data_IF_296944288899
#
_entry.id   IF_296944288899
#
_cell.length_a   1.000
_cell.length_b   1.000
_cell.length_c   1.000
_cell.angle_alpha   90.00
_cell.angle_beta   90.00
_cell.angle_gamma   90.00
#
_symmetry.space_group_name_H-M   'P 1'
#
loop_
_entity.id
_entity.type
_entity.pdbx_description
1 polymer ?
#
# COMPACT_ATOMS: atom_id res chain seq x y z
N UNK A 1 1.31 25.47 46.59
CA UNK A 1 1.39 24.20 47.14
C UNK A 1 2.24 23.53 45.29
N UNK A 2 3.12 22.95 46.08
CA UNK A 2 4.19 22.66 44.83
C UNK A 2 4.38 21.13 45.45
N UNK A 3 3.48 20.46 44.60
CA UNK A 3 3.20 18.68 44.24
C UNK A 3 4.33 18.27 43.77
N UNK A 4 5.53 17.90 44.51
CA UNK A 4 6.34 16.66 44.31
C UNK A 4 5.61 15.66 43.24
N UNK A 5 6.36 15.67 42.18
CA UNK A 5 6.42 14.43 41.43
C UNK A 5 7.48 13.13 41.47
N UNK A 6 7.03 12.08 42.37
CA UNK A 6 7.91 11.04 42.11
C UNK A 6 8.36 10.44 40.27
N UNK A 7 9.08 10.15 40.89
CA UNK A 7 9.98 9.06 39.40
C UNK A 7 9.52 8.09 39.62
N UNK A 8 8.96 6.95 39.12
CA UNK A 8 8.54 6.07 38.85
C UNK A 8 9.90 5.58 37.94
N UNK A 9 11.02 5.06 38.18
CA UNK A 9 12.00 4.42 38.41
C UNK A 9 12.02 2.99 37.64
N UNK A 10 11.15 2.24 36.68
CA UNK A 10 10.75 1.13 36.40
C UNK A 10 12.07 0.88 35.21
N UNK A 11 12.68 -0.28 35.91
CA UNK A 11 14.29 -0.30 35.25
C UNK A 11 13.84 -1.84 34.03
N UNK A 12 13.05 -0.75 32.84
CA UNK A 12 13.18 -1.01 31.65
C UNK A 12 14.65 -1.88 30.95
N UNK A 13 14.94 -3.09 31.45
CA UNK A 13 16.12 -3.86 30.97
C UNK A 13 15.71 -4.89 29.45
N UNK A 14 16.04 -3.32 28.73
CA UNK A 14 16.29 -3.95 27.71
C UNK A 14 17.49 -4.46 27.48
N UNK A 15 16.76 -6.19 26.82
CA UNK A 15 18.08 -6.89 26.27
C UNK A 15 18.67 -6.89 25.34
N UNK A 16 19.75 -6.10 25.08
CA UNK A 16 20.55 -6.11 23.48
C UNK A 16 20.06 -6.97 22.51
N UNK A 17 19.67 -6.62 21.72
CA UNK A 17 19.18 -7.39 20.42
C UNK A 17 20.33 -8.28 20.16
N UNK A 18 20.60 -9.32 19.73
CA UNK A 18 21.78 -9.69 19.76
C UNK A 18 22.76 -8.88 18.20
N UNK A 19 23.46 -8.83 17.90
CA UNK A 19 24.25 -8.54 17.11
C UNK A 19 23.98 -8.81 15.58
N UNK A 20 23.09 -8.51 14.63
CA UNK A 20 23.29 -9.38 13.38
C UNK A 20 24.64 -9.51 13.05
N UNK A 21 25.13 -10.80 13.36
CA UNK A 21 26.22 -11.20 12.86
C UNK A 21 26.09 -11.16 11.04
N UNK A 22 26.63 -10.39 9.99
CA UNK A 22 26.34 -10.43 9.02
C UNK A 22 27.63 -11.37 8.72
N UNK A 23 27.41 -12.54 7.72
CA UNK A 23 28.55 -13.36 7.39
C UNK A 23 29.47 -13.11 6.81
N UNK A 24 31.03 -13.21 7.19
CA UNK A 24 32.06 -12.80 7.64
C UNK A 24 32.71 -12.54 5.68
N UNK A 25 32.55 -11.40 5.43
CA UNK A 25 32.75 -11.56 3.97
C UNK A 25 34.58 -11.81 3.67
N UNK A 26 34.12 -13.40 2.90
CA UNK A 26 35.16 -14.35 2.92
C UNK A 26 36.57 -13.02 2.05
N UNK A 27 37.86 -13.56 2.42
CA UNK A 27 38.84 -12.50 1.69
C UNK A 27 38.76 -13.00 0.41
N UNK A 28 38.17 -12.51 -0.59
CA UNK A 28 38.27 -12.87 -1.97
C UNK A 28 39.72 -13.44 -2.15
N UNK A 29 40.83 -14.57 -2.24
CA UNK A 29 42.05 -14.59 -2.50
C UNK A 29 42.32 -14.46 -4.41
N UNK A 30 43.13 -13.30 -4.38
CA UNK A 30 44.14 -13.09 -5.52
C UNK A 30 44.39 -14.10 -5.70
N UNK A 31 43.62 -15.19 -6.74
CA UNK A 31 43.54 -16.26 -7.69
C UNK A 31 44.18 -15.35 -8.72
N UNK A 32 45.33 -15.61 -9.01
CA UNK A 32 45.73 -15.78 -10.54
C UNK A 32 45.09 -15.77 -11.24
N UNK A 33 44.60 -14.83 -12.06
CA UNK A 33 44.16 -14.53 -13.58
C UNK A 33 44.98 -15.27 -14.48
N UNK A 34 44.87 -16.64 -14.74
CA UNK A 34 44.99 -17.25 -15.92
C UNK A 34 43.61 -17.12 -17.11
N UNK A 35 44.37 -16.54 -17.98
CA UNK A 35 43.30 -16.50 -18.86
C UNK A 35 42.57 -17.49 -19.73
N UNK A 36 41.31 -17.66 -18.75
CA UNK A 36 40.85 -18.40 -19.59
C UNK A 36 40.63 -18.42 -20.87
N UNK A 37 40.49 -18.99 -22.24
CA UNK A 37 40.03 -18.89 -23.92
C UNK A 37 38.54 -18.31 -23.51
N UNK A 38 38.40 -17.28 -24.22
CA UNK A 38 36.96 -16.94 -24.22
C UNK A 38 35.48 -17.78 -24.82
N UNK A 39 35.26 -18.49 -24.08
CA UNK A 39 34.36 -19.80 -24.33
C UNK A 39 32.89 -18.15 -24.69
N UNK A 40 32.37 -18.91 -26.03
CA UNK A 40 31.18 -17.88 -25.93
C UNK A 40 30.11 -18.61 -25.26
N UNK A 41 30.01 -17.74 -24.48
CA UNK A 41 28.78 -18.16 -23.10
C UNK A 41 27.14 -18.06 -24.10
N UNK A 42 26.92 -19.15 -24.45
CA UNK A 42 25.75 -19.59 -25.03
C UNK A 42 25.08 -18.85 -23.90
N UNK A 43 23.82 -18.22 -24.50
CA UNK A 43 23.33 -17.54 -23.49
C UNK A 43 21.72 -18.34 -23.61
N UNK A 44 21.88 -19.54 -22.36
CA UNK A 44 20.97 -20.37 -22.28
C UNK A 44 19.61 -19.45 -21.76
N UNK A 45 18.60 -19.46 -22.46
CA UNK A 45 17.77 -18.35 -22.18
C UNK A 45 16.42 -19.43 -21.53
N UNK A 46 17.16 -19.24 -19.77
CA UNK A 46 15.77 -20.07 -18.89
C UNK A 46 14.99 -19.42 -19.11
N UNK A 47 13.48 -20.44 -19.52
CA UNK A 47 12.25 -19.63 -19.57
C UNK A 47 12.27 -19.51 -17.76
N UNK A 48 11.67 -18.54 -17.23
CA UNK A 48 11.66 -18.38 -15.46
C UNK A 48 9.62 -18.10 -16.04
N UNK A 49 9.41 -19.33 -15.25
CA UNK A 49 8.02 -19.70 -14.94
C UNK A 49 7.60 -18.66 -13.52
N UNK A 50 7.30 -17.53 -13.73
CA UNK A 50 6.64 -16.66 -12.27
C UNK A 50 5.98 -17.25 -12.00
N UNK A 51 6.66 -17.76 -10.05
CA UNK A 51 5.61 -18.21 -8.99
C UNK A 51 4.73 -17.87 -9.52
N UNK A 52 3.64 -18.69 -9.15
CA UNK A 52 1.85 -18.16 -8.48
C UNK A 52 1.79 -17.29 -7.62
N UNK A 53 1.24 -16.10 -7.71
CA UNK A 53 0.72 -15.41 -6.67
C UNK A 53 0.03 -16.29 -5.21
N UNK A 54 0.44 -16.13 -4.17
CA UNK A 54 -0.43 -16.97 -3.37
C UNK A 54 -1.75 -16.55 -3.06
N UNK A 55 -2.57 -17.20 -3.17
CA UNK A 55 -4.28 -17.13 -2.88
C UNK A 55 -4.47 -16.09 -2.08
N UNK A 56 -4.26 -15.73 -0.81
CA UNK A 56 -4.49 -14.77 0.15
C UNK A 56 -3.80 -13.07 -0.35
N UNK A 57 -3.73 -13.39 -1.37
CA UNK A 57 -3.39 -11.65 -1.80
C UNK A 57 -4.20 -11.66 -2.58
N UNK A 58 -4.58 -12.86 -3.58
CA UNK A 58 -6.17 -12.13 -4.39
C UNK A 58 -6.65 -11.66 -3.58
N UNK A 59 -7.30 -10.27 -3.67
CA UNK A 59 -8.12 -9.70 -2.93
C UNK A 59 -9.77 -9.82 -2.79
N UNK A 60 -10.35 -11.24 -2.61
CA UNK A 60 -11.31 -11.84 -2.64
C UNK A 60 -11.34 -12.22 -1.01
N UNK A 61 -12.28 -11.69 -0.30
CA UNK A 61 -12.35 -12.34 1.16
C UNK A 61 -13.63 -12.80 1.04
N UNK A 62 -13.69 -13.80 1.83
CA UNK A 62 -14.78 -14.84 1.83
C UNK A 62 -15.49 -14.74 3.21
N UNK A 63 -16.28 -13.39 3.12
CA UNK A 63 -17.18 -12.61 3.69
C UNK A 63 -18.63 -12.82 3.33
N UNK A 64 -19.74 -12.56 4.07
CA UNK A 64 -20.52 -12.36 3.21
C UNK A 64 -20.71 -10.70 2.70
N UNK A 65 -21.74 -11.13 1.86
CA UNK A 65 -22.03 -9.84 1.29
C UNK A 65 -23.12 -9.08 2.32
N UNK A 66 -22.82 -7.63 2.09
CA UNK A 66 -21.83 -6.66 1.07
C UNK A 66 -20.69 -6.61 1.89
N UNK A 67 -20.28 -6.74 3.05
CA UNK A 67 -18.85 -6.75 3.38
C UNK A 67 -17.98 -6.94 2.64
N UNK A 68 -17.89 -8.22 1.98
CA UNK A 68 -16.72 -8.40 1.32
C UNK A 68 -16.49 -7.16 -0.08
N UNK A 69 -17.48 -6.66 -0.68
CA UNK A 69 -17.90 -5.52 -1.68
C UNK A 69 -17.21 -4.51 -0.98
N UNK A 70 -16.83 -4.45 0.73
CA UNK A 70 -16.52 -3.43 1.52
C UNK A 70 -15.26 -3.45 1.76
N UNK A 71 -14.66 -4.45 1.57
CA UNK A 71 -13.00 -4.96 2.07
C UNK A 71 -12.44 -4.84 0.66
N UNK A 72 -12.86 -5.22 -0.07
CA UNK A 72 -12.55 -5.38 -1.36
C UNK A 72 -11.98 -3.72 -2.24
N UNK A 73 -12.81 -3.26 -1.71
CA UNK A 73 -12.97 -1.43 -2.12
C UNK A 73 -12.00 -0.68 -1.15
N UNK A 74 -11.60 -0.97 0.21
CA UNK A 74 -10.90 -0.67 1.09
C UNK A 74 -9.25 -0.87 0.74
N UNK A 75 -9.67 -2.29 0.93
CA UNK A 75 -8.30 -3.33 0.40
C UNK A 75 -7.75 -2.45 -0.85
N UNK A 76 -8.38 -2.25 -1.73
CA UNK A 76 -8.23 -1.34 -3.31
C UNK A 76 -7.77 -0.34 -3.31
N UNK A 77 -8.23 0.67 -2.35
CA UNK A 77 -7.86 1.92 -2.18
C UNK A 77 -6.99 1.78 -1.14
N UNK A 78 -6.16 1.01 -0.29
CA UNK A 78 -5.23 1.07 0.35
C UNK A 78 -3.61 0.67 -0.72
N UNK A 79 -4.08 -0.28 -1.58
CA UNK A 79 -3.34 -0.53 -2.93
C UNK A 79 -3.22 0.98 -3.84
N UNK A 80 -3.73 1.70 -4.11
CA UNK A 80 -3.99 2.50 -4.90
C UNK A 80 -3.27 4.12 -4.05
N UNK A 81 -3.57 3.92 -2.84
CA UNK A 81 -2.70 4.78 -1.86
C UNK A 81 -1.44 4.63 -1.37
N UNK A 82 -1.28 3.20 -1.21
CA UNK A 82 0.64 2.93 -1.15
C UNK A 82 0.78 2.50 -2.21
N UNK A 83 0.67 1.88 -3.33
CA UNK A 83 0.94 1.24 -4.54
C UNK A 83 1.07 2.14 -5.85
N UNK A 84 -0.03 2.99 -5.82
CA UNK A 84 -0.71 3.76 -6.38
C UNK A 84 -1.12 2.67 -7.93
N UNK A 85 -1.24 1.48 -7.54
CA UNK A 85 -1.72 0.19 -8.11
C UNK A 85 -3.41 0.01 -7.19
N UNK A 86 -4.20 -0.55 -8.02
CA UNK A 86 -5.47 -1.29 -7.73
C UNK A 86 -5.71 -2.73 -7.23
N UNK A 87 -4.08 -3.74 -7.65
CA UNK A 87 -4.00 -4.50 -7.67
C UNK A 87 -2.38 -4.85 -6.70
N UNK A 88 -2.23 -6.32 -6.58
CA UNK A 88 -0.58 -6.69 -6.17
C UNK A 88 -0.04 -6.98 -7.22
N UNK A 89 -0.65 -8.05 -8.01
CA UNK A 89 -0.04 -9.18 -9.02
C UNK A 89 0.86 -7.96 -9.70
N UNK A 90 0.64 -6.66 -10.35
CA UNK A 90 2.17 -6.07 -10.96
C UNK A 90 3.52 -5.88 -10.25
N UNK A 91 3.21 -5.69 -8.85
CA UNK A 91 4.12 -5.68 -7.45
C UNK A 91 4.53 -7.02 -7.36
N UNK A 92 3.85 -8.20 -7.30
CA UNK A 92 4.37 -9.70 -7.12
C UNK A 92 5.11 -10.12 -7.98
N UNK A 93 4.55 -9.68 -9.50
CA UNK A 93 5.26 -10.05 -10.62
C UNK A 93 6.69 -9.38 -11.11
N UNK A 94 6.92 -8.17 -10.85
CA UNK A 94 8.40 -7.26 -10.59
C UNK A 94 9.22 -7.64 -9.37
N UNK A 95 8.36 -8.54 -8.52
CA UNK A 95 9.15 -9.03 -7.18
C UNK A 95 10.04 -10.03 -7.39
N UNK A 96 9.31 -10.73 -8.24
CA UNK A 96 9.66 -12.24 -8.87
C UNK A 96 10.51 -12.18 -10.24
N UNK A 97 10.28 -10.90 -10.19
CA UNK A 97 11.87 -10.53 -11.69
C UNK A 97 13.11 -10.94 -11.15
N UNK A 98 13.97 -11.71 -11.87
CA UNK A 98 15.59 -11.94 -11.60
C UNK A 98 16.19 -10.97 -11.86
N UNK A 99 15.56 -10.17 -12.63
CA UNK A 99 16.33 -8.41 -12.39
C UNK A 99 16.26 -7.80 -11.49
N UNK A 100 16.86 -7.65 -10.18
CA UNK A 100 16.89 -6.68 -9.58
C UNK A 100 16.94 -5.41 -9.85
N UNK A 101 16.84 -4.44 -10.76
CA UNK A 101 17.09 -3.21 -10.85
C UNK A 101 15.90 -2.75 -10.75
N UNK A 102 14.48 -4.12 -11.19
CA UNK A 102 13.14 -3.89 -11.76
C UNK A 102 12.39 -3.71 -10.17
N UNK A 103 13.33 -4.44 -9.16
CA UNK A 103 12.75 -4.38 -7.86
C UNK A 103 13.29 -2.78 -7.37
N UNK A 104 14.48 -2.30 -7.43
CA UNK A 104 14.80 -1.52 -7.27
C UNK A 104 14.28 -0.07 -7.38
N UNK A 105 13.97 -0.04 -8.86
CA UNK A 105 13.14 0.46 -9.59
C UNK A 105 11.76 1.18 -9.24
N UNK A 106 11.29 -0.13 -8.33
CA UNK A 106 9.69 0.08 -7.68
C UNK A 106 9.99 0.25 -6.71
N UNK A 107 10.66 -0.26 -6.00
CA UNK A 107 11.18 0.92 -3.94
C UNK A 107 11.35 2.14 -4.40
N UNK A 108 12.29 2.71 -5.16
CA UNK A 108 12.90 4.07 -5.69
C UNK A 108 11.34 4.85 -6.03
N UNK A 109 10.66 4.46 -6.97
CA UNK A 109 9.12 4.97 -6.87
C UNK A 109 8.37 5.52 -5.49
N UNK A 110 7.94 3.96 -4.68
CA UNK A 110 7.43 4.26 -3.73
C UNK A 110 7.95 5.07 -2.74
N UNK A 111 9.71 5.18 -2.17
CA UNK A 111 10.07 6.13 -1.74
C UNK A 111 9.85 7.34 -2.31
N UNK A 112 9.88 7.65 -3.35
CA UNK A 112 9.59 9.20 -4.19
C UNK A 112 7.99 9.57 -4.24
N UNK A 113 7.37 8.65 -4.12
CA UNK A 113 6.12 8.91 -3.37
C UNK A 113 5.34 8.94 -2.14
N UNK A 114 6.43 8.68 -1.54
CA UNK A 114 6.15 9.14 -0.30
C UNK A 114 6.76 10.68 0.29
N UNK A 115 7.71 10.25 -0.63
CA UNK A 115 8.28 11.25 -0.31
C UNK A 115 7.76 12.41 -1.39
N UNK A 116 6.84 12.57 -2.51
CA UNK A 116 6.48 13.57 -3.17
C UNK A 116 4.98 13.75 -2.52
N UNK A 117 4.55 13.00 -1.88
CA UNK A 117 3.31 13.35 -1.30
C UNK A 117 3.61 14.65 -0.33
N UNK A 118 4.85 14.40 0.67
CA UNK A 118 5.22 15.62 1.42
C UNK A 118 5.48 16.78 0.25
N UNK A 119 5.19 16.32 -0.39
CA UNK A 119 5.53 17.41 -1.39
C UNK A 119 4.70 17.97 -2.37
N UNK A 120 3.27 17.46 -2.47
CA UNK A 120 1.85 18.53 -3.65
C UNK A 120 1.69 19.24 -2.62
N UNK A 121 2.20 20.77 -2.77
CA UNK A 121 2.05 22.12 -1.81
C UNK A 121 2.54 22.93 -2.91
N UNK A 122 3.55 22.70 -4.04
CA UNK A 122 4.60 23.67 -4.77
C UNK A 122 4.21 23.40 -6.33
N UNK A 123 3.06 23.29 -6.26
CA UNK A 123 2.50 23.55 -8.05
C UNK A 123 2.24 25.24 -8.11
N UNK A 124 2.34 25.91 -6.90
CA UNK A 124 2.31 27.51 -6.84
C UNK A 124 3.76 28.48 -7.49
N UNK A 125 4.27 27.38 -7.16
CA UNK A 125 6.15 28.32 -8.43
C UNK A 125 6.26 27.82 -9.24
N UNK A 126 5.62 28.32 -10.64
CA UNK A 126 5.74 27.97 -12.09
C UNK A 126 6.94 28.98 -12.50
N UNK A 127 8.09 28.38 -11.59
CA UNK A 127 9.31 29.23 -11.83
C UNK A 127 10.25 28.48 -12.52
N UNK A 128 10.71 29.00 -13.99
CA UNK A 128 11.80 27.88 -14.94
C UNK A 128 13.16 28.42 -14.43
N UNK A 129 13.65 27.06 -13.38
CA UNK A 129 14.86 27.13 -12.95
C UNK A 129 15.61 25.75 -13.05
N UNK A 130 15.58 25.46 -14.20
CA UNK A 130 16.39 24.01 -14.41
C UNK A 130 17.75 24.12 -14.36
N UNK A 131 18.66 23.82 -13.41
CA UNK A 131 19.84 23.15 -13.25
C UNK A 131 20.11 22.01 -12.31
N UNK A 132 20.08 21.09 -12.70
CA UNK A 132 21.11 19.83 -12.23
C UNK A 132 20.85 19.36 -10.98
N UNK A 133 19.84 18.51 -10.75
CA UNK A 133 20.09 18.04 -9.03
C UNK A 133 19.43 16.62 -9.19
N UNK A 134 20.71 15.31 -9.19
CA UNK A 134 20.27 14.51 -9.31
C UNK A 134 20.66 13.89 -8.18
N UNK A 135 20.59 15.08 -6.55
CA UNK A 135 21.33 14.34 -5.18
C UNK A 135 20.68 14.93 -4.39
N UNK A 136 19.57 15.88 -4.78
CA UNK A 136 18.59 16.70 -3.17
C UNK A 136 17.27 16.33 -3.15
N UNK A 137 16.51 15.08 -4.00
CA UNK A 137 15.61 14.71 -3.92
C UNK A 137 15.09 14.17 -2.46
N UNK A 138 15.58 14.12 -1.31
CA UNK A 138 15.62 14.47 0.12
C UNK A 138 15.49 15.40 0.85
N UNK A 139 16.59 16.89 0.66
CA UNK A 139 16.11 17.92 0.75
C UNK A 139 14.91 19.14 0.91
N UNK A 140 14.67 18.29 -0.70
CA UNK A 140 13.47 19.32 -1.22
C UNK A 140 12.02 18.99 -0.30
N UNK A 141 12.22 17.68 -0.27
CA UNK A 141 10.74 17.17 0.23
C UNK A 141 10.67 17.41 1.59
N UNK A 142 11.72 17.58 2.76
CA UNK A 142 11.35 17.56 3.98
C UNK A 142 11.10 19.29 4.08
N UNK A 143 11.28 20.13 3.14
CA UNK A 143 10.54 21.09 3.38
C UNK A 143 9.06 21.72 3.35
N UNK A 144 8.50 21.07 2.99
CA UNK A 144 7.07 21.36 2.73
C UNK A 144 5.99 20.86 4.22
N UNK A 145 6.50 19.37 4.28
CA UNK A 145 5.90 18.97 5.54
C UNK A 145 6.21 19.64 6.61
N UNK A 146 7.85 20.05 6.34
CA UNK A 146 8.04 21.38 7.61
C UNK A 146 7.32 22.50 6.81
N UNK A 147 6.38 22.91 6.18
CA UNK A 147 5.95 24.16 6.06
C UNK A 147 4.50 23.94 6.54
N UNK A 148 4.28 22.65 5.75
CA UNK A 148 2.28 22.65 6.91
C UNK A 148 2.72 22.64 8.62
N UNK A 149 4.15 22.24 9.26
CA UNK A 149 4.10 22.26 10.42
C UNK A 149 4.09 23.03 11.06
N UNK A 150 5.46 23.74 10.45
CA UNK A 150 5.38 25.23 11.07
C UNK A 150 4.74 26.26 10.95
N UNK A 151 3.45 26.04 9.99
CA UNK A 151 2.79 26.99 9.85
C UNK A 151 1.35 26.75 10.78
N UNK A 152 1.08 25.53 11.34
CA UNK A 152 0.65 24.76 12.03
C UNK A 152 0.99 25.11 13.73
N UNK A 153 2.17 25.09 13.87
CA UNK A 153 3.35 25.34 15.03
C UNK A 153 2.77 27.28 15.08
N UNK A 154 2.94 27.87 14.27
CA UNK A 154 2.93 28.94 14.44
C UNK A 154 1.45 29.38 14.99
N UNK A 155 0.21 28.97 14.52
CA UNK A 155 -1.04 29.33 14.67
C UNK A 155 -1.25 28.77 16.14
N UNK A 156 -0.76 27.83 16.24
CA UNK A 156 -0.06 27.03 18.15
C UNK A 156 -0.15 27.77 18.87
N UNK A 157 0.76 28.20 18.75
CA UNK A 157 1.97 29.05 19.70
C UNK A 157 1.87 30.64 19.34
N UNK A 158 1.70 31.41 18.66
CA UNK A 158 1.13 32.57 18.45
C UNK A 158 0.11 33.18 18.92
N UNK A 159 -0.40 34.23 19.37
CA UNK A 159 -1.23 35.17 20.21
C UNK A 159 -1.66 35.60 18.50
N UNK A 160 -3.09 35.61 18.32
CA UNK A 160 -4.14 36.29 17.02
C UNK A 160 -3.52 38.11 17.30
N UNK A 161 -3.27 38.90 15.36
CA UNK A 161 -2.08 40.16 15.90
C UNK A 161 -3.87 41.28 16.32
N UNK A 162 -4.75 40.54 16.07
CA UNK A 162 -5.80 41.14 16.95
C UNK A 162 -7.22 40.38 16.93
N UNK A 163 -7.66 40.44 18.06
CA UNK A 163 -9.02 39.45 18.74
C UNK A 163 -10.00 40.00 17.82
N UNK A 164 -10.04 41.00 16.95
CA UNK A 164 -11.35 40.89 16.36
C UNK A 164 -11.54 40.59 14.81
N UNK A 165 -10.12 40.17 14.29
CA UNK A 165 -9.83 39.85 13.20
C UNK A 165 -9.84 38.17 12.99
N UNK A 166 -9.23 37.74 13.48
CA UNK A 166 -9.69 36.14 13.18
C UNK A 166 -9.06 35.48 14.65
N UNK A 167 -10.17 35.14 15.61
CA UNK A 167 -9.40 35.01 16.44
C UNK A 167 -9.17 33.03 16.40
N UNK A 168 -8.24 32.32 16.47
CA UNK A 168 -7.60 30.76 16.03
C UNK A 168 -7.87 30.70 17.54
N UNK A 169 -7.60 31.39 19.03
CA UNK A 169 -7.19 31.28 19.80
C UNK A 169 -8.64 30.48 20.49
N UNK A 170 -10.19 30.86 19.93
CA UNK A 170 -11.38 30.10 20.50
C UNK A 170 -10.97 28.97 20.72
N UNK A 171 -11.64 28.18 21.69
CA UNK A 171 -11.43 27.00 22.24
C UNK A 171 -11.58 25.85 21.11
N UNK A 172 -12.78 25.79 20.24
CA UNK A 172 -13.25 25.22 19.01
C UNK A 172 -12.29 25.06 17.92
N UNK A 173 -11.56 26.20 17.11
CA UNK A 173 -10.56 26.32 16.33
C UNK A 173 -9.16 26.08 16.80
N UNK A 174 -8.99 26.09 17.88
CA UNK A 174 -8.19 26.04 18.44
C UNK A 174 -7.30 24.22 19.07
N UNK A 175 -8.48 23.44 19.43
CA UNK A 175 -8.62 22.51 19.31
C UNK A 175 -8.40 21.58 18.11
N UNK A 176 -9.24 22.09 16.88
CA UNK A 176 -8.93 21.88 15.68
C UNK A 176 -7.12 22.49 14.78
N UNK A 177 -6.89 23.01 15.45
CA UNK A 177 -5.38 23.58 15.17
C UNK A 177 -4.24 22.54 16.06
N UNK A 178 -4.95 22.39 16.71
CA UNK A 178 -3.88 20.93 17.49
C UNK A 178 -4.18 19.54 16.96
N UNK A 179 -4.97 18.97 17.08
CA UNK A 179 -5.38 17.79 15.99
C UNK A 179 -4.60 17.93 14.73
N UNK A 180 -4.88 18.78 13.99
CA UNK A 180 -4.05 18.81 12.69
C UNK A 180 -2.56 18.81 12.58
N UNK A 181 -1.84 20.14 14.00
CA UNK A 181 -0.62 19.63 14.26
C UNK A 181 -0.27 18.39 14.71
N UNK A 182 -0.73 17.79 15.37
CA UNK A 182 -0.40 16.63 16.06
C UNK A 182 -0.80 14.80 15.03
N UNK A 183 -1.64 15.39 13.98
CA UNK A 183 -1.69 14.24 12.72
C UNK A 183 -0.74 14.48 11.48
N UNK A 184 -0.10 15.57 11.84
CA UNK A 184 1.08 16.29 10.47
C UNK A 184 2.05 15.33 11.47
N UNK A 185 2.29 16.10 12.57
CA UNK A 185 3.21 15.10 13.35
C UNK A 185 3.99 13.40 13.42
N UNK A 186 2.81 13.01 13.40
CA UNK A 186 2.61 11.60 13.38
C UNK A 186 2.40 10.84 11.69
N UNK A 187 1.92 11.60 10.91
CA UNK A 187 2.71 11.68 9.44
C UNK A 187 3.78 11.34 9.16
N UNK A 188 4.44 12.43 9.60
CA UNK A 188 5.83 12.20 9.55
C UNK A 188 6.50 11.69 10.11
N UNK A 189 6.44 11.29 11.30
CA UNK A 189 7.22 9.99 12.12
C UNK A 189 7.37 8.69 11.57
N UNK A 190 5.76 8.42 10.98
CA UNK A 190 5.39 7.09 10.18
C UNK A 190 5.92 7.32 9.06
N UNK A 191 6.07 8.40 7.96
CA UNK A 191 6.71 8.52 6.83
C UNK A 191 8.18 8.34 6.88
N UNK A 192 8.73 8.68 8.04
CA UNK A 192 10.09 8.79 8.25
C UNK A 192 10.53 7.15 8.53
N UNK A 193 9.35 6.44 9.36
CA UNK A 193 10.09 5.16 9.42
C UNK A 193 9.86 4.13 8.43
N UNK A 194 8.57 4.43 7.54
CA UNK A 194 8.40 3.46 6.34
C UNK A 194 9.73 3.68 5.75
N UNK A 195 10.08 4.80 5.14
CA UNK A 195 11.08 4.97 4.05
C UNK A 195 12.44 4.55 4.78
N UNK A 196 12.48 4.59 5.72
CA UNK A 196 13.98 4.20 6.48
C UNK A 196 13.90 2.51 6.35
N UNK A 197 12.64 1.81 7.14
CA UNK A 197 12.18 0.35 6.56
C UNK A 197 12.30 0.09 5.08
N UNK A 198 11.54 0.71 4.11
CA UNK A 198 11.93 0.20 2.71
C UNK A 198 13.44 0.20 1.74
N UNK A 199 14.36 0.97 2.48
CA UNK A 199 15.63 1.01 2.69
C UNK A 199 16.36 -0.05 2.34
N UNK A 200 16.04 -0.48 3.79
CA UNK A 200 16.73 -1.73 4.46
C UNK A 200 15.91 -2.85 3.51
N UNK A 201 14.68 -2.86 2.92
CA UNK A 201 13.90 -4.06 2.50
C UNK A 201 14.78 -4.81 1.52
N UNK A 202 15.01 -6.25 1.37
CA UNK A 202 15.75 -7.09 0.69
C UNK A 202 14.08 -7.65 -0.23
N UNK A 203 14.33 -7.80 -1.34
CA UNK A 203 13.32 -9.04 -1.98
C UNK A 203 12.77 -10.09 -1.44
N UNK A 204 13.80 -10.71 -0.85
CA UNK A 204 13.30 -12.04 0.15
C UNK A 204 12.54 -11.73 1.18
N UNK A 205 13.27 -10.40 1.62
CA UNK A 205 12.67 -10.19 3.25
C UNK A 205 11.07 -9.75 2.86
N UNK A 206 10.79 -9.00 1.84
CA UNK A 206 9.57 -8.78 1.45
C UNK A 206 8.88 -9.24 0.84
N UNK A 207 9.09 -10.75 0.41
CA UNK A 207 8.30 -11.73 -0.25
C UNK A 207 7.86 -12.32 1.01
N UNK A 208 9.10 -12.92 1.96
CA UNK A 208 8.82 -13.69 2.90
C UNK A 208 8.45 -13.32 4.35
N UNK A 209 8.75 -12.44 4.67
CA UNK A 209 8.33 -11.31 5.68
C UNK A 209 7.09 -11.05 5.68
N UNK A 210 7.30 -9.94 4.84
CA UNK A 210 6.07 -8.64 4.65
C UNK A 210 5.14 -9.44 3.88
N UNK A 211 4.61 -10.48 3.57
CA UNK A 211 3.61 -10.83 2.56
C UNK A 211 3.12 -12.65 2.62
N UNK A 212 3.55 -13.15 3.88
CA UNK A 212 3.31 -14.40 4.37
C UNK A 212 2.21 -14.71 4.57
N UNK A 213 1.66 -13.27 5.23
CA UNK A 213 -0.32 -13.46 5.42
C UNK A 213 -0.89 -12.39 5.13
N UNK A 214 -2.25 -12.45 4.99
CA UNK A 214 -2.86 -11.42 4.41
C UNK A 214 -3.06 -10.31 5.48
N UNK A 215 -3.38 -10.65 6.51
CA UNK A 215 -3.23 -9.44 8.13
C UNK A 215 -2.02 -8.62 7.98
N UNK A 216 -0.47 -9.03 7.66
CA UNK A 216 0.73 -8.62 7.54
C UNK A 216 0.65 -7.66 6.26
N UNK A 217 -0.14 -7.68 4.76
CA UNK A 217 -0.14 -7.35 3.47
C UNK A 217 -0.76 -6.35 4.03
N UNK A 218 -2.46 -6.35 4.54
CA UNK A 218 -3.02 -4.92 5.13
C UNK A 218 -2.19 -4.11 6.00
N UNK A 219 -1.84 -4.56 6.97
CA UNK A 219 -0.98 -3.76 7.99
C UNK A 219 0.07 -3.03 7.37
N UNK A 220 0.95 -3.68 6.51
CA UNK A 220 1.82 -3.07 5.82
C UNK A 220 1.05 -1.96 4.57
N UNK A 221 0.44 -2.26 3.46
CA UNK A 221 -0.09 -1.63 3.21
C UNK A 221 -0.80 0.02 3.94
N UNK A 222 -1.55 -0.60 5.28
CA UNK A 222 -2.10 0.71 6.08
C UNK A 222 -0.74 1.30 6.80
N UNK A 223 0.29 1.19 6.92
CA UNK A 223 1.25 1.84 7.43
C UNK A 223 2.30 2.44 6.19
N UNK A 224 2.04 2.01 4.99
CA UNK A 224 2.20 2.94 3.85
C UNK A 224 1.56 3.91 3.34
N UNK A 225 -0.18 3.30 3.60
CA UNK A 225 -1.03 4.43 2.95
C UNK A 225 -0.94 5.46 4.04
N UNK A 226 -0.72 5.19 5.71
CA UNK A 226 -0.82 5.83 6.68
C UNK A 226 -0.48 7.55 6.43
N UNK A 227 0.70 7.81 6.33
CA UNK A 227 0.76 9.69 6.07
C UNK A 227 -0.11 10.44 5.05
N UNK A 228 -0.32 9.52 4.52
CA UNK A 228 -1.36 9.89 3.34
C UNK A 228 -2.80 10.33 3.87
N UNK A 229 -3.47 9.03 4.97
CA UNK A 229 -4.62 9.69 5.15
C UNK A 229 -4.64 10.46 6.30
N UNK A 230 -3.19 10.49 7.00
CA UNK A 230 -2.98 11.25 8.24
C UNK A 230 -2.78 12.76 7.31
N UNK A 231 -2.08 13.20 6.75
CA UNK A 231 -1.91 14.61 6.01
C UNK A 231 -3.64 14.97 5.42
N UNK A 232 -4.25 14.28 4.74
CA UNK A 232 -5.27 14.27 4.14
C UNK A 232 -6.34 15.05 5.07
N UNK A 233 -6.82 14.16 6.18
CA UNK A 233 -7.34 14.50 7.49
C UNK A 233 -6.89 15.41 8.23
N UNK A 234 -5.34 16.12 8.29
CA UNK A 234 -5.05 16.96 8.98
C UNK A 234 -5.18 18.11 8.26
N UNK A 235 -5.30 18.16 7.06
CA UNK A 235 -5.76 19.47 5.91
C UNK A 235 -7.14 19.63 6.52
N UNK A 236 -7.54 19.08 6.20
CA UNK A 236 -9.67 19.12 6.27
C UNK A 236 -9.86 19.56 7.68
N UNK A 237 -9.04 18.98 8.81
CA UNK A 237 -9.34 19.39 10.40
C UNK A 237 -8.82 20.95 10.30
N UNK A 238 -7.35 21.27 10.13
CA UNK A 238 -6.72 23.03 9.31
C UNK A 238 -7.69 23.34 9.09
N UNK A 239 -8.18 23.35 8.06
CA UNK A 239 -9.12 23.90 7.32
C UNK A 239 -10.01 24.11 8.21
N UNK A 240 -10.89 23.40 8.14
CA UNK A 240 -12.03 23.28 9.76
C UNK A 240 -11.72 24.51 10.58
N UNK A 241 -10.68 23.86 11.50
CA UNK A 241 -10.30 25.05 12.09
C UNK A 241 -10.14 26.61 11.92
N UNK A 242 -9.94 26.89 10.80
CA UNK A 242 -9.68 28.15 10.22
C UNK A 242 -11.09 29.17 9.84
N UNK A 243 -11.87 27.93 9.26
CA UNK A 243 -12.92 28.33 8.52
C UNK A 243 -14.25 28.57 9.62
N UNK A 244 -14.23 27.79 10.79
CA UNK A 244 -14.81 28.16 12.23
C UNK A 244 -14.12 29.35 12.82
N UNK A 245 -13.07 29.60 12.88
CA UNK A 245 -12.15 30.92 13.22
C UNK A 245 -12.81 32.59 12.28
N UNK A 246 -12.95 32.08 11.09
CA UNK A 246 -13.31 33.04 10.14
C UNK A 246 -14.71 33.79 9.93
N UNK A 247 -15.87 32.31 10.57
CA UNK A 247 -17.21 32.54 10.19
C UNK A 247 -17.22 33.67 11.85
N UNK A 248 -16.16 33.48 13.04
CA UNK A 248 -16.68 34.10 14.14
C UNK A 248 -15.74 35.43 14.34
N UNK A 249 -14.92 35.68 13.18
CA UNK A 249 -14.85 37.31 12.93
C UNK A 249 -15.97 38.05 12.90
N UNK A 250 -15.16 39.67 12.76
CA UNK A 250 -16.49 40.71 13.32
C UNK A 250 -16.22 41.37 11.73
N UNK A 251 -15.17 40.78 11.11
CA UNK A 251 -15.23 41.42 9.85
C UNK A 251 -15.75 40.74 8.45
N UNK A 252 -16.77 41.68 8.32
CA UNK A 252 -17.71 40.75 7.23
C UNK A 252 -16.91 40.61 6.37
N UNK A 253 -15.75 40.95 5.29
CA UNK A 253 -14.65 40.82 3.88
C UNK A 253 -14.31 39.20 3.94
N UNK A 254 -14.05 39.10 6.17
CA UNK A 254 -13.17 37.59 5.89
C UNK A 254 -13.90 36.93 6.11
N UNK A 255 -15.54 36.61 6.68
CA UNK A 255 -16.36 36.00 6.39
C UNK A 255 -16.55 35.63 5.24
N UNK A 256 -16.89 36.56 4.59
CA UNK A 256 -17.06 36.69 2.82
C UNK A 256 -16.55 35.97 2.31
N UNK A 257 -15.06 36.25 1.96
CA UNK A 257 -13.85 35.25 1.95
C UNK A 257 -13.45 34.20 2.07
N UNK A 258 -13.30 33.52 3.37
CA UNK A 258 -13.18 32.80 4.19
C UNK A 258 -14.10 31.49 3.30
N UNK A 259 -15.85 31.92 3.23
CA UNK A 259 -16.62 30.91 2.53
C UNK A 259 -16.31 30.62 1.06
N UNK A 260 -16.18 31.76 0.77
CA UNK A 260 -15.56 31.64 -0.84
C UNK A 260 -14.18 30.88 -1.33
N UNK A 261 -13.84 30.97 -0.48
CA UNK A 261 -12.04 30.27 -1.15
C UNK A 261 -12.49 28.75 -0.64
N UNK A 262 -13.22 28.24 0.53
CA UNK A 262 -13.49 26.68 0.53
C UNK A 262 -14.49 26.59 -0.01
N UNK A 263 -15.51 27.21 -0.54
CA UNK A 263 -16.19 26.70 -1.85
C UNK A 263 -15.69 26.10 -3.47
N UNK A 264 -14.55 27.09 -3.24
CA UNK A 264 -13.99 26.42 -4.60
C UNK A 264 -13.21 24.71 -4.31
N UNK A 265 -12.74 24.57 -3.47
CA UNK A 265 -11.85 22.92 -3.37
C UNK A 265 -13.75 22.20 -3.28
N UNK A 266 -14.66 22.55 -2.65
CA UNK A 266 -15.68 21.74 -2.33
C UNK A 266 -16.42 21.90 -3.80
N UNK A 267 -16.25 22.62 -4.91
CA UNK A 267 -16.58 22.60 -6.10
C UNK A 267 -15.95 21.66 -7.06
N UNK A 268 -14.93 22.08 -6.43
CA UNK A 268 -14.03 21.22 -7.37
C UNK A 268 -13.78 19.58 -7.18
N UNK A 269 -14.39 19.14 -5.84
CA UNK A 269 -14.68 17.80 -5.41
C UNK A 269 -15.48 16.77 -6.39
N UNK A 270 -16.61 17.04 -6.25
CA UNK A 270 -17.54 16.56 -7.65
C UNK A 270 -16.84 16.29 -8.90
N UNK A 271 -16.19 17.33 -9.47
CA UNK A 271 -15.61 17.28 -10.76
C UNK A 271 -14.63 15.97 -10.73
N UNK A 272 -13.72 16.32 -9.91
CA UNK A 272 -12.68 15.41 -9.34
C UNK A 272 -13.79 13.90 -9.70
N UNK A 273 -14.22 13.81 -8.69
CA UNK A 273 -14.95 12.83 -8.63
C UNK A 273 -15.87 11.90 -9.72
N UNK A 274 -16.21 13.11 -10.33
CA UNK A 274 -17.07 12.41 -11.75
C UNK A 274 -15.53 12.25 -12.87
N UNK A 275 -14.78 12.79 -13.18
CA UNK A 275 -13.63 12.14 -13.70
C UNK A 275 -13.14 11.09 -13.10
N UNK A 276 -12.71 10.92 -11.91
CA UNK A 276 -12.16 9.35 -11.65
C UNK A 276 -13.31 8.36 -11.42
N UNK A 277 -14.41 8.68 -11.00
CA UNK A 277 -15.49 7.55 -11.56
C UNK A 277 -15.74 7.23 -13.21
N UNK A 278 -15.66 8.34 -14.45
CA UNK A 278 -15.34 7.39 -15.47
C UNK A 278 -13.99 6.31 -15.38
N UNK A 279 -12.84 6.94 -15.09
CA UNK A 279 -11.92 5.96 -14.83
C UNK A 279 -12.32 4.82 -14.17
N UNK A 280 -12.89 4.72 -13.18
CA UNK A 280 -13.29 3.84 -12.59
C UNK A 280 -14.25 2.92 -12.91
N UNK A 281 -15.18 3.14 -13.53
CA UNK A 281 -16.54 2.69 -14.06
C UNK A 281 -16.05 1.97 -15.53
N UNK A 282 -14.93 2.26 -15.82
CA UNK A 282 -14.41 2.17 -17.11
C UNK A 282 -13.69 0.75 -16.96
N UNK A 283 -12.89 0.81 -15.91
CA UNK A 283 -12.23 -0.45 -15.47
C UNK A 283 -13.17 -1.48 -14.32
N UNK A 284 -14.31 -0.93 -13.59
CA UNK A 284 -15.28 -1.79 -13.24
C UNK A 284 -15.75 -2.91 -14.60
N UNK A 285 -15.86 -2.12 -15.59
CA UNK A 285 -16.89 -2.36 -16.82
C UNK A 285 -15.66 -3.66 -17.18
N UNK A 286 -14.66 -3.50 -17.65
CA UNK A 286 -14.19 -4.42 -17.78
C UNK A 286 -13.62 -5.61 -16.98
N UNK A 287 -13.54 -5.09 -15.56
CA UNK A 287 -13.41 -6.27 -15.01
C UNK A 287 -14.61 -6.73 -14.81
N UNK A 288 -15.72 -6.74 -14.89
CA UNK A 288 -16.88 -7.12 -14.82
C UNK A 288 -17.30 -8.55 -16.29
N UNK A 289 -16.71 -7.85 -17.15
CA UNK A 289 -17.03 -8.43 -18.44
C UNK A 289 -15.98 -9.91 -18.51
N UNK A 290 -15.34 -9.61 -17.79
CA UNK A 290 -13.76 -10.69 -17.66
C UNK A 290 -14.15 -11.72 -16.50
N UNK A 291 -15.49 -11.12 -15.35
CA UNK A 291 -15.64 -12.23 -14.72
C UNK A 291 -17.01 -13.22 -15.37
N UNK A 292 -17.91 -12.41 -16.32
CA UNK A 292 -18.65 -12.98 -16.90
C UNK A 292 -18.46 -14.60 -17.40
N UNK A 293 -17.59 -15.14 -18.40
CA UNK A 293 -17.88 -16.23 -18.57
C UNK A 293 -17.17 -17.42 -18.51
N UNK A 294 -17.31 -17.27 -16.69
CA UNK A 294 -16.84 -18.44 -16.07
C UNK A 294 -17.86 -19.15 -15.13
N UNK A 295 -19.17 -18.79 -15.21
CA UNK A 295 -20.48 -19.17 -14.69
C UNK A 295 -20.87 -19.85 -16.26
N UNK A 296 -20.94 -19.75 -17.06
CA UNK A 296 -21.86 -20.52 -18.27
C UNK A 296 -21.30 -21.52 -18.50
N UNK A 297 -20.14 -21.80 -18.04
CA UNK A 297 -19.00 -23.46 -18.55
C UNK A 297 -19.35 -24.23 -17.84
N UNK A 298 -19.67 -23.88 -16.21
CA UNK A 298 -19.60 -24.57 -15.45
C UNK A 298 -21.06 -25.09 -15.44
N UNK A 299 -22.43 -24.28 -16.28
CA UNK A 299 -23.30 -25.15 -16.17
C UNK A 299 -23.86 -25.94 -17.44
N UNK A 300 -22.90 -26.29 -18.17
CA UNK A 300 -22.93 -27.09 -19.84
C UNK A 300 -22.54 -28.36 -19.33
N UNK A 301 -22.02 -28.11 -18.43
CA UNK A 301 -21.40 -29.66 -18.04
C UNK A 301 -22.12 -30.58 -16.52
N UNK A 302 -23.43 -29.73 -15.84
CA UNK A 302 -24.91 -30.50 -15.35
C UNK A 302 -25.33 -31.55 -16.71
N UNK A 303 -24.93 -32.27 -17.13
CA UNK A 303 -25.84 -33.50 -18.04
C UNK A 303 -26.37 -33.46 -17.29
N UNK A 304 -27.87 -33.50 -17.88
CA UNK A 304 -28.92 -33.56 -17.21
C UNK A 304 -29.39 -34.73 -16.99
N UNK A 305 -29.01 -34.82 -15.67
CA UNK A 305 -29.59 -36.12 -15.21
C UNK A 305 -30.82 -36.80 -15.33
N UNK A 306 -30.90 -38.06 -15.49
CA UNK A 306 -31.99 -38.61 -16.84
C UNK A 306 -32.69 -38.39 -15.82
N UNK A 307 -34.46 -37.73 -16.05
CA UNK A 307 -35.06 -38.23 -15.59
C UNK A 307 -35.09 -39.59 -14.32
N UNK A 308 -35.15 -39.60 -13.38
CA UNK A 308 -35.42 -41.02 -12.98
C UNK A 308 -36.70 -41.21 -12.96
N UNK A 309 -37.70 -41.85 -13.98
CA UNK A 309 -38.85 -42.73 -13.78
C UNK A 309 -39.12 -43.25 -12.53
N UNK A 310 -40.31 -42.18 -11.72
CA UNK A 310 -41.04 -42.97 -10.50
C UNK A 310 -41.52 -44.35 -10.79
N UNK A 311 -40.79 -45.38 -11.03
CA UNK A 311 -41.15 -46.56 -11.28
C UNK A 311 -41.49 -47.12 -9.92
N UNK A 312 -42.62 -46.75 -9.92
CA UNK A 312 -43.63 -47.41 -8.60
C UNK A 312 -43.10 -48.81 -8.96
N UNK A 313 -42.80 -49.96 -7.53
CA UNK A 313 -42.26 -51.13 -7.17
C UNK A 313 -41.40 -51.70 -6.68
N UNK A 314 -41.84 -51.69 -5.25
CA UNK A 314 -41.44 -52.63 -4.35
C UNK A 314 -40.54 -53.89 -4.37
N UNK A 315 -39.68 -53.88 -3.40
CA UNK A 315 -39.14 -55.39 -2.97
C UNK A 315 -37.53 -55.36 -3.72
N UNK A 316 -36.24 -55.48 -3.18
CA UNK A 316 -36.30 -56.33 -2.02
C UNK A 316 -34.68 -55.70 -1.91
N UNK A 317 -34.61 -55.56 0.02
CA UNK A 317 -34.06 -56.85 0.45
C UNK A 317 -32.72 -57.67 0.03
N UNK A 318 -31.61 -57.56 0.76
CA UNK A 318 -30.60 -58.52 1.09
C UNK A 318 -29.12 -57.80 -0.18
N UNK A 319 -27.95 -58.42 0.70
CA UNK A 319 -26.71 -58.47 0.53
C UNK A 319 -25.69 -57.06 0.51
N UNK A 320 -25.34 -57.04 1.63
CA UNK A 320 -23.89 -57.63 2.15
C UNK A 320 -22.98 -58.12 1.65
N UNK A 321 -22.25 -57.12 2.07
CA UNK A 321 -20.49 -57.86 2.19
C UNK A 321 -19.26 -57.92 1.09
N UNK A 322 -18.75 -56.47 0.83
CA UNK A 322 -17.71 -56.52 -0.34
C UNK A 322 -16.11 -55.87 0.33
N UNK A 323 -15.35 -56.22 0.06
CA UNK A 323 -13.81 -55.69 1.26
C UNK A 323 -12.60 -54.62 0.31
N UNK A 324 -12.36 -54.32 1.14
CA UNK A 324 -11.29 -53.79 1.37
C UNK A 324 -10.57 -53.32 0.61
N UNK A 325 -10.05 -53.63 -0.59
CA UNK A 325 -8.51 -53.86 -1.68
C UNK A 325 -7.92 -52.57 -1.61
N UNK A 326 -6.20 -52.56 -1.88
CA UNK A 326 -5.42 -51.80 -1.93
C UNK A 326 -4.96 -50.93 -2.78
N UNK A 327 -4.44 -49.44 -2.51
CA UNK A 327 -3.90 -49.02 -2.98
C UNK A 327 -2.95 -48.88 -3.48
N UNK A 328 -2.57 -48.96 -4.87
CA UNK A 328 -1.22 -49.31 -5.30
C UNK A 328 -0.61 -48.21 -5.89
N UNK A 329 0.93 -48.93 -5.15
CA UNK A 329 2.42 -47.54 -5.30
C UNK A 329 2.25 -46.95 -7.01
N UNK A 330 1.92 -45.61 -6.82
CA UNK A 330 2.59 -45.22 -8.29
C UNK A 330 3.83 -44.70 -8.82
N UNK A 331 4.71 -45.85 -9.78
CA UNK A 331 5.39 -45.73 -10.21
C UNK A 331 6.02 -44.60 -10.75
N UNK A 332 7.14 -43.41 -10.76
CA UNK A 332 7.74 -42.46 -11.38
C UNK A 332 8.15 -43.50 -12.33
N UNK A 333 7.80 -42.95 -13.75
CA UNK A 333 8.49 -43.08 -14.77
C UNK A 333 8.99 -41.19 -15.50
N UNK A 334 10.61 -41.46 -15.28
CA UNK A 334 11.39 -40.77 -15.65
C UNK A 334 11.65 -40.62 -17.42
N UNK A 335 11.46 -39.28 -18.33
CA UNK A 335 11.15 -39.35 -19.46
C UNK A 335 12.74 -39.48 -19.91
N UNK A 336 13.08 -40.28 -20.71
CA UNK A 336 13.95 -40.44 -21.44
C UNK A 336 14.62 -39.39 -22.45
N UNK A 337 15.87 -39.05 -22.58
CA UNK A 337 15.48 -38.14 -23.44
C UNK A 337 16.75 -38.49 -24.38
N UNK A 338 16.01 -38.32 -25.84
CA UNK A 338 16.43 -39.02 -26.81
C UNK A 338 17.87 -37.77 -27.48
N UNK A 339 18.71 -38.03 -27.50
CA UNK A 339 19.58 -37.58 -28.24
C UNK A 339 19.67 -37.67 -29.85
N UNK A 340 19.21 -36.65 -30.43
CA UNK A 340 19.68 -36.66 -32.02
C UNK A 340 20.61 -36.06 -32.65
N UNK A 341 21.58 -36.60 -33.25
CA UNK A 341 22.78 -35.91 -33.72
C UNK A 341 22.35 -35.73 -35.17
N UNK A 342 22.80 -34.63 -35.88
CA UNK A 342 23.20 -34.46 -37.42
C UNK A 342 24.46 -33.52 -37.61
#
# INVERSE_FOLDING_TARGET
MITSTQAYGGDILFRPVPPMTFPEARPIRPGAFTASPFESATTTVYSYTPAEMPKHWDCRFDVQEPFATVFEVLFRGLCLAALGRIDLRPAWAEAQDPNLQVWHTQKDRLSQRVQVMTTIVSCLDHLPLKLYVHSWGIAASLSQAGLLLSTAAAFVTTQPPSPGSLDYTQHGPYVCLLLAFALILGALVVGCAVVYAMGQCTVEWWTDILMSSRSRVCCTLFLIAYPFLCICVSITVLSFGLLSAAWQSESGLIRQGSTFVFLIPVLLLPIFLYTQAVVLWGQARTWMAKRMPYQRESREDEEPVPAVEEGNGSSYHAMLDAPHEGVPHRRNLSPRAQTGEL
#
